data_IF_059109620439
#
_entry.id   IF_059109620439
#
_cell.length_a   1.000
_cell.length_b   1.000
_cell.length_c   1.000
_cell.angle_alpha   90.00
_cell.angle_beta   90.00
_cell.angle_gamma   90.00
#
_symmetry.space_group_name_H-M   'P 1'
#
loop_
_entity.id
_entity.type
_entity.pdbx_description
1 polymer ?
#
# COMPACT_ATOMS: atom_id res chain seq x y z
N UNK A 1 -8.19 19.92 22.78
CA UNK A 1 -8.31 19.03 21.63
C UNK A 1 -7.34 18.27 21.35
N UNK A 2 -7.12 16.88 21.38
CA UNK A 2 -6.27 16.39 20.88
C UNK A 2 -5.80 16.37 19.39
N UNK A 3 -4.34 16.60 19.45
CA UNK A 3 -3.93 17.35 17.88
C UNK A 3 -3.82 15.89 16.77
N UNK A 4 -3.86 15.07 17.37
CA UNK A 4 -4.03 13.97 16.72
C UNK A 4 -5.44 13.68 16.20
N UNK A 5 -6.63 13.64 16.73
CA UNK A 5 -7.56 13.87 15.61
C UNK A 5 -8.19 15.00 14.84
N UNK A 6 -7.06 16.11 14.85
CA UNK A 6 -7.24 17.23 13.85
C UNK A 6 -6.46 16.76 12.76
N UNK A 7 -5.11 16.25 12.85
CA UNK A 7 -4.20 15.89 12.15
C UNK A 7 -5.18 14.48 11.02
N UNK A 8 -6.19 13.70 12.20
CA UNK A 8 -6.75 13.12 11.21
C UNK A 8 -8.01 13.00 10.65
N UNK A 9 -8.40 14.35 11.22
CA UNK A 9 -9.48 14.29 9.79
C UNK A 9 -8.83 15.52 9.01
N UNK A 10 -7.65 16.04 8.88
CA UNK A 10 -6.99 16.73 7.67
C UNK A 10 -6.92 15.34 6.61
N UNK A 11 -6.61 14.52 6.68
CA UNK A 11 -6.05 13.17 6.13
C UNK A 11 -7.15 12.92 5.12
N UNK A 12 -7.55 13.41 3.40
CA UNK A 12 -8.36 12.75 2.93
C UNK A 12 -8.70 11.45 3.19
N UNK A 13 -10.20 11.12 2.70
CA UNK A 13 -11.08 9.70 3.07
C UNK A 13 -10.37 8.76 2.90
N UNK A 14 -9.58 8.32 1.42
CA UNK A 14 -9.30 7.03 0.83
C UNK A 14 -7.89 6.67 1.60
N UNK A 15 -6.76 7.66 1.41
CA UNK A 15 -5.37 7.37 1.93
C UNK A 15 -5.97 7.39 3.67
N UNK A 16 -6.57 7.83 4.39
CA UNK A 16 -6.51 7.71 5.92
C UNK A 16 -7.89 5.78 5.90
N UNK A 17 -8.55 5.49 5.05
CA UNK A 17 -9.48 4.51 5.49
C UNK A 17 -8.25 3.67 5.02
N UNK A 18 -7.68 3.65 4.05
CA UNK A 18 -6.24 2.83 3.55
C UNK A 18 -5.82 2.59 4.39
N UNK A 19 -5.07 3.48 5.02
CA UNK A 19 -3.55 3.38 6.22
C UNK A 19 -4.44 2.74 8.13
N UNK A 20 -5.69 3.43 7.60
CA UNK A 20 -6.48 3.01 9.29
C UNK A 20 -6.78 1.41 9.02
N UNK A 21 -7.12 0.75 7.86
CA UNK A 21 -7.17 -0.49 7.30
C UNK A 21 -6.04 -1.59 7.51
N UNK A 22 -5.04 -1.30 6.79
CA UNK A 22 -3.59 -2.12 6.78
C UNK A 22 -3.22 -1.86 8.20
N UNK A 23 -2.86 -0.84 8.90
CA UNK A 23 -2.46 -0.69 10.30
C UNK A 23 -3.39 -1.62 11.46
N UNK A 24 -4.45 -1.39 10.75
CA UNK A 24 -5.32 -2.35 12.00
C UNK A 24 -5.41 -3.47 11.60
N UNK A 25 -5.67 -3.68 10.58
CA UNK A 25 -5.62 -5.94 9.95
C UNK A 25 -4.55 -5.89 10.57
N UNK A 26 -2.84 -5.61 10.28
CA UNK A 26 -2.12 -6.29 10.70
C UNK A 26 -1.76 -6.33 11.45
N UNK A 27 -2.37 -5.39 12.55
CA UNK A 27 -2.31 -5.43 14.39
C UNK A 27 -2.92 -6.55 14.57
N UNK A 28 -4.55 -6.80 13.81
CA UNK A 28 -5.30 -7.49 14.75
C UNK A 28 -4.43 -9.09 14.43
N UNK A 29 -3.72 -9.69 13.80
CA UNK A 29 -3.01 -10.73 13.10
C UNK A 29 -2.18 -10.95 14.25
N UNK A 30 -1.40 -9.51 13.94
CA UNK A 30 0.27 -10.09 15.25
C UNK A 30 -0.45 -10.26 16.58
N UNK A 31 -1.81 -9.62 17.03
CA UNK A 31 -2.41 -10.17 18.46
C UNK A 31 -3.11 -11.53 18.06
N UNK A 32 -3.12 -12.13 17.09
CA UNK A 32 -3.58 -13.83 16.92
C UNK A 32 -5.00 -13.98 17.19
N UNK A 33 -5.83 -13.00 16.94
CA UNK A 33 -7.15 -12.53 16.58
C UNK A 33 -7.39 -13.27 15.19
N UNK A 34 -6.20 -13.01 14.29
CA UNK A 34 -6.87 -12.96 12.72
C UNK A 34 -5.93 -14.11 12.28
N UNK A 35 -6.00 -15.84 12.15
CA UNK A 35 -4.65 -16.09 11.45
C UNK A 35 -4.32 -15.77 10.35
N UNK A 36 -3.19 -15.61 9.92
CA UNK A 36 -2.32 -15.25 8.62
C UNK A 36 -2.44 -15.80 7.64
N UNK A 37 -3.28 -17.19 7.39
CA UNK A 37 -3.19 -18.13 6.28
C UNK A 37 -4.61 -18.19 5.96
N UNK A 38 -5.31 -17.22 6.33
CA UNK A 38 -6.56 -16.82 5.74
C UNK A 38 -6.47 -15.31 5.28
N UNK A 39 -5.36 -14.52 5.41
CA UNK A 39 -5.30 -13.38 5.22
C UNK A 39 -4.90 -13.27 3.94
N UNK A 40 -3.71 -14.37 3.68
CA UNK A 40 -3.03 -14.49 2.29
C UNK A 40 -3.61 -14.58 1.36
N UNK A 41 -3.10 -14.22 0.28
CA UNK A 41 -3.56 -14.72 -1.28
C UNK A 41 -3.08 -15.95 -1.86
N UNK A 42 -4.24 -17.19 -1.71
CA UNK A 42 -3.54 -18.44 -2.63
C UNK A 42 -4.83 -18.60 -3.52
N UNK A 43 -4.10 -18.77 -4.36
CA UNK A 43 -4.76 -19.37 -5.55
C UNK A 43 -5.97 -20.98 -5.66
N UNK A 44 -5.08 -21.65 -4.74
CA UNK A 44 -5.65 -23.02 -4.96
C UNK A 44 -7.15 -22.76 -4.19
N UNK A 45 -7.38 -22.52 -2.86
CA UNK A 45 -8.77 -22.43 -2.13
C UNK A 45 -9.47 -20.98 -2.68
N UNK A 46 -8.90 -19.96 -3.46
CA UNK A 46 -9.75 -19.09 -4.36
C UNK A 46 -10.62 -19.83 -5.10
N UNK A 47 -10.23 -20.72 -6.26
CA UNK A 47 -11.41 -20.72 -6.68
C UNK A 47 -11.72 -22.24 -6.55
N UNK A 48 -10.84 -22.99 -5.85
CA UNK A 48 -11.82 -24.38 -4.94
C UNK A 48 -13.45 -24.05 -4.07
N UNK A 49 -12.80 -22.55 -3.37
CA UNK A 49 -13.35 -22.70 -2.12
C UNK A 49 -14.21 -20.92 -2.47
N UNK A 50 -14.53 -20.34 -3.42
CA UNK A 50 -15.15 -18.96 -3.71
C UNK A 50 -14.65 -17.85 -2.44
N UNK A 51 -13.45 -18.10 -1.66
CA UNK A 51 -13.22 -16.95 -1.00
C UNK A 51 -13.06 -15.42 -1.29
N UNK A 52 -13.61 -15.20 -1.90
CA UNK A 52 -13.85 -13.93 -2.69
C UNK A 52 -13.82 -12.26 -1.59
N UNK A 53 -13.24 -13.17 -0.17
CA UNK A 53 -12.22 -11.75 0.58
C UNK A 53 -11.24 -11.96 0.95
N UNK A 54 -10.31 -12.80 0.28
CA UNK A 54 -8.87 -13.12 0.47
C UNK A 54 -8.29 -11.76 -0.34
N UNK A 55 -8.91 -11.70 -1.87
CA UNK A 55 -7.71 -10.74 -2.56
C UNK A 55 -8.08 -9.10 -2.04
N UNK A 56 -9.12 -8.92 -1.03
CA UNK A 56 -9.35 -7.94 -0.39
C UNK A 56 -8.36 -8.04 0.99
N UNK A 57 -8.44 -9.08 1.66
CA UNK A 57 -7.67 -8.76 3.04
C UNK A 57 -6.51 -8.77 2.70
N UNK A 58 -5.93 -9.47 1.76
CA UNK A 58 -4.35 -9.42 1.21
C UNK A 58 -3.82 -8.21 0.84
N UNK A 59 -4.37 -6.89 0.18
CA UNK A 59 -4.03 -5.98 0.10
C UNK A 59 -3.88 -4.81 1.50
N UNK A 60 -4.78 -4.92 2.17
CA UNK A 60 -4.70 -4.65 3.45
C UNK A 60 -3.96 -4.99 4.57
N UNK A 61 -3.22 -7.08 4.59
CA UNK A 61 -2.81 -7.07 5.57
C UNK A 61 -0.91 -7.00 4.82
N UNK A 62 -0.15 -7.15 6.38
CA UNK A 62 1.29 -7.58 5.99
C UNK A 62 1.34 -8.13 7.21
N UNK A 63 2.30 -8.96 6.99
CA UNK A 63 3.23 -9.76 7.97
C UNK A 63 4.02 -9.09 9.29
N UNK A 64 3.77 -8.95 10.40
CA UNK A 64 4.47 -8.04 11.34
C UNK A 64 5.18 -9.37 12.03
N UNK A 65 6.63 -9.59 11.30
CA UNK A 65 7.49 -10.09 12.07
C UNK A 65 8.79 -9.19 13.18
N UNK A 66 9.47 -9.46 13.54
CA UNK A 66 10.47 -8.72 13.96
C UNK A 66 11.58 -8.00 12.81
N UNK A 67 11.63 -8.42 11.90
CA UNK A 67 12.62 -8.76 10.89
C UNK A 67 11.73 -7.39 9.77
N UNK A 68 10.39 -8.04 9.78
CA UNK A 68 9.59 -7.38 8.34
C UNK A 68 9.03 -5.87 9.25
N UNK A 69 9.09 -5.46 10.33
CA UNK A 69 8.61 -4.62 11.04
C UNK A 69 8.83 -3.34 9.96
N UNK A 70 10.15 -3.29 9.88
CA UNK A 70 11.00 -1.80 9.65
C UNK A 70 10.12 -1.88 7.81
N UNK A 71 9.84 -2.89 7.32
CA UNK A 71 9.35 -2.86 5.87
C UNK A 71 7.89 -2.24 5.61
N UNK A 72 7.47 -2.56 6.59
CA UNK A 72 5.91 -2.76 7.05
C UNK A 72 5.98 -1.00 7.28
N UNK A 73 6.59 -0.14 8.39
CA UNK A 73 6.35 0.52 8.94
C UNK A 73 6.83 2.09 7.26
N UNK A 74 7.89 1.26 6.79
CA UNK A 74 7.98 2.15 5.18
C UNK A 74 7.39 2.13 4.48
N UNK A 75 6.42 0.93 4.12
CA UNK A 75 5.32 0.99 2.97
C UNK A 75 4.21 1.77 4.03
N UNK A 76 3.77 2.29 5.04
CA UNK A 76 2.78 2.58 5.19
C UNK A 76 3.63 4.18 5.50
N UNK A 77 4.75 4.46 5.43
CA UNK A 77 4.96 5.83 5.30
C UNK A 77 4.66 6.22 3.32
N UNK A 78 5.18 5.56 2.73
CA UNK A 78 4.78 5.40 1.22
C UNK A 78 3.79 5.82 1.18
N UNK A 79 2.82 4.64 1.26
CA UNK A 79 1.28 4.95 1.54
C UNK A 79 0.69 6.38 1.67
N UNK A 80 1.11 6.44 3.00
CA UNK A 80 0.76 8.22 3.46
C UNK A 80 0.85 8.88 2.57
N UNK A 81 2.37 9.61 2.10
CA UNK A 81 2.77 10.06 1.89
C UNK A 81 2.70 10.38 0.12
N UNK A 82 2.50 9.33 -0.65
CA UNK A 82 1.80 9.19 -2.07
C UNK A 82 0.73 9.30 -2.28
N UNK A 83 0.04 8.87 -1.62
CA UNK A 83 -1.58 8.41 -1.23
C UNK A 83 -2.17 9.92 -1.27
N UNK A 84 -1.59 10.54 -0.25
CA UNK A 84 -1.92 11.88 0.23
C UNK A 84 -1.90 12.82 -1.13
N UNK A 85 -0.49 12.86 -1.38
CA UNK A 85 -0.57 13.97 -2.49
C UNK A 85 -0.89 13.71 -3.65
N UNK A 86 -1.64 12.36 -4.13
CA UNK A 86 -2.42 11.86 -5.43
C UNK A 86 -3.66 12.46 -4.80
N UNK A 87 -4.15 12.27 -3.99
CA UNK A 87 -5.73 12.48 -3.51
C UNK A 87 -5.57 14.36 -2.92
N UNK A 88 -4.68 14.89 -2.83
CA UNK A 88 -4.92 16.50 -2.49
C UNK A 88 -4.35 17.21 -3.66
N UNK A 89 -3.85 16.88 -4.62
CA UNK A 89 -2.97 17.88 -5.55
C UNK A 89 -3.53 17.06 -6.96
N UNK A 90 -4.17 15.97 -7.40
CA UNK A 90 -4.35 15.53 -8.79
C UNK A 90 -5.53 15.12 -8.59
N UNK A 91 -6.50 14.59 -7.37
CA UNK A 91 -7.40 13.94 -7.70
C UNK A 91 -8.37 14.61 -6.17
N UNK A 92 -8.20 16.46 -6.09
CA UNK A 92 -9.05 16.73 -5.19
C UNK A 92 -10.55 17.46 -5.97
N UNK A 93 -10.56 17.82 -7.55
CA UNK A 93 -11.95 17.84 -8.10
C UNK A 93 -12.63 16.55 -7.66
N UNK A 94 -12.21 15.38 -7.87
CA UNK A 94 -12.73 14.60 -8.27
C UNK A 94 -12.49 13.33 -7.36
N UNK A 95 -12.50 12.89 -6.43
CA UNK A 95 -12.49 11.76 -5.69
C UNK A 95 -12.82 10.41 -6.74
N UNK A 96 -13.69 10.09 -6.99
CA UNK A 96 -14.18 9.25 -7.76
C UNK A 96 -13.20 8.77 -8.85
N UNK A 97 -12.35 9.83 -9.43
CA UNK A 97 -11.14 9.30 -10.30
C UNK A 97 -10.34 8.70 -9.61
N UNK A 98 -10.06 9.54 -8.27
CA UNK A 98 -9.61 8.34 -7.35
C UNK A 98 -9.38 7.28 -6.81
N UNK A 99 -10.64 6.59 -6.81
CA UNK A 99 -11.65 5.70 -6.30
C UNK A 99 -11.18 4.67 -7.49
N UNK A 100 -11.32 4.79 -8.46
CA UNK A 100 -11.23 4.39 -9.84
C UNK A 100 -10.17 3.62 -9.71
N UNK A 101 -8.38 4.62 -9.61
CA UNK A 101 -7.34 4.73 -9.95
C UNK A 101 -6.88 3.37 -9.02
N UNK A 102 -7.59 3.58 -7.59
CA UNK A 102 -7.67 2.57 -6.76
C UNK A 102 -7.81 1.30 -7.10
N UNK A 103 -9.21 0.94 -7.35
CA UNK A 103 -9.91 0.05 -7.60
C UNK A 103 -9.21 -1.16 -9.01
N UNK A 104 -9.00 0.18 -10.10
CA UNK A 104 -8.33 -0.63 -11.18
C UNK A 104 -6.85 -1.02 -11.02
N UNK A 105 -6.19 -0.30 -10.11
CA UNK A 105 -5.18 -1.03 -9.25
C UNK A 105 -5.08 -2.09 -9.02
N UNK A 106 -5.85 -1.94 -8.08
CA UNK A 106 -6.24 -3.07 -6.91
C UNK A 106 -6.66 -4.70 -8.01
N UNK A 107 -7.41 -4.50 -9.25
CA UNK A 107 -7.96 -5.68 -9.40
C UNK A 107 -6.18 -6.13 -10.36
N UNK A 108 -5.69 -5.10 -11.12
CA UNK A 108 -4.75 -5.93 -11.55
C UNK A 108 -3.46 -6.58 -10.78
N UNK A 109 -3.64 -5.98 -9.79
CA UNK A 109 -2.18 -6.82 -8.41
C UNK A 109 -2.82 -7.72 -8.05
N UNK A 110 -4.33 -8.05 -8.34
CA UNK A 110 -5.09 -9.29 -7.75
C UNK A 110 -4.85 -10.25 -8.64
N UNK A 111 -5.28 -9.96 -10.24
CA UNK A 111 -4.31 -10.94 -11.31
C UNK A 111 -2.91 -11.32 -11.28
N UNK A 112 -2.07 -9.98 -10.89
CA UNK A 112 -0.48 -10.26 -10.80
C UNK A 112 -0.54 -11.84 -10.08
N UNK A 113 -0.57 -11.45 -9.01
CA UNK A 113 -0.54 -11.75 -7.83
C UNK A 113 -1.42 -13.20 -7.87
N UNK A 114 -2.25 -13.74 -8.47
CA UNK A 114 -2.48 -15.23 -8.36
C UNK A 114 -1.89 -15.73 -9.80
N UNK A 115 -1.51 -15.08 -10.74
CA UNK A 115 -0.31 -15.97 -11.63
C UNK A 115 1.02 -15.77 -11.33
N UNK A 116 1.70 -15.10 -10.31
CA UNK A 116 2.89 -15.28 -9.69
C UNK A 116 2.43 -16.33 -8.46
N UNK A 117 1.24 -16.29 -7.96
CA UNK A 117 0.94 -16.95 -6.50
C UNK A 117 1.81 -16.18 -5.30
N UNK A 118 1.62 -14.38 -5.63
CA UNK A 118 1.70 -13.82 -4.56
C UNK A 118 1.31 -13.03 -3.57
N UNK A 119 1.68 -13.90 -2.66
CA UNK A 119 0.49 -13.66 -1.18
C UNK A 119 0.55 -13.00 -0.64
N UNK A 120 0.90 -11.37 -0.74
CA UNK A 120 1.02 -10.26 0.20
C UNK A 120 0.43 -8.98 -1.08
N UNK A 121 -0.07 -8.53 -1.35
CA UNK A 121 -0.83 -7.52 -2.16
C UNK A 121 -0.46 -6.22 -1.34
N UNK A 122 0.44 -5.81 -0.61
CA UNK A 122 0.51 -4.48 0.26
C UNK A 122 1.18 -3.58 -0.81
N UNK A 123 2.51 -4.65 -0.96
CA UNK A 123 4.16 -3.98 -1.84
C UNK A 123 3.60 -3.68 -3.34
N UNK A 124 2.82 -4.83 -3.81
CA UNK A 124 2.52 -4.21 -5.33
C UNK A 124 1.59 -2.70 -5.67
N UNK A 125 0.88 -2.87 -4.60
CA UNK A 125 -0.44 -1.69 -4.53
C UNK A 125 0.25 -0.64 -4.04
N UNK A 126 0.93 -0.69 -3.13
CA UNK A 126 2.12 0.68 -2.73
C UNK A 126 2.98 1.02 -3.74
N UNK A 127 3.60 0.37 -4.05
CA UNK A 127 4.61 0.17 -5.53
C UNK A 127 3.83 1.20 -6.75
N UNK A 128 2.56 0.61 -6.68
CA UNK A 128 1.93 1.21 -7.56
C UNK A 128 1.38 2.60 -7.95
N UNK A 129 0.65 2.97 -6.55
CA UNK A 129 -0.01 4.28 -6.68
C UNK A 129 1.57 5.49 -6.51
N UNK A 130 2.68 4.92 -5.95
CA UNK A 130 3.82 5.83 -5.80
C UNK A 130 4.03 6.12 -7.12
N UNK A 131 4.23 4.90 -8.20
CA UNK A 131 4.78 4.97 -9.69
C UNK A 131 4.12 5.76 -10.15
N UNK A 132 2.26 5.90 -10.34
CA UNK A 132 1.50 6.96 -10.88
C UNK A 132 2.70 7.93 -10.32
N UNK A 133 2.32 8.49 -8.79
CA UNK A 133 2.70 9.51 -8.21
C UNK A 133 4.25 10.01 -9.41
N UNK A 134 5.22 9.59 -9.26
CA UNK A 134 6.46 9.58 -9.71
C UNK A 134 6.32 9.94 -11.61
N UNK A 135 5.44 8.93 -12.13
CA UNK A 135 5.15 9.43 -13.51
C UNK A 135 4.38 10.75 -13.33
N UNK A 136 3.62 11.36 -12.56
CA UNK A 136 3.32 12.47 -13.11
C UNK A 136 3.83 13.64 -12.57
N UNK A 137 5.10 13.37 -11.48
CA UNK A 137 5.68 14.17 -10.88
C UNK A 137 7.19 14.01 -11.53
N UNK A 138 7.88 14.00 -12.49
CA UNK A 138 8.66 13.43 -12.62
C UNK A 138 10.37 14.47 -12.55
N UNK A 139 10.15 15.07 -12.67
CA UNK A 139 11.22 16.30 -12.49
C UNK A 139 11.09 16.71 -11.12
N UNK A 140 10.00 16.62 -10.24
CA UNK A 140 10.66 16.84 -8.64
C UNK A 140 11.03 15.63 -7.98
N UNK A 141 12.25 16.53 -6.92
CA UNK A 141 13.31 15.53 -6.68
C UNK A 141 12.69 15.31 -4.96
N UNK A 142 12.67 14.14 -4.61
CA UNK A 142 12.49 13.76 -3.63
C UNK A 142 13.48 13.19 -2.27
N UNK A 143 13.41 13.85 -1.31
CA UNK A 143 14.47 13.43 -0.67
C UNK A 143 14.28 12.11 -0.27
N UNK A 144 14.72 10.65 -0.30
CA UNK A 144 15.18 9.74 0.57
C UNK A 144 16.06 9.24 1.39
N UNK A 145 15.62 8.24 2.27
CA UNK A 145 16.17 8.10 3.69
C UNK A 145 17.74 8.07 2.94
N UNK A 146 18.75 8.53 4.00
CA UNK A 146 20.29 8.61 4.06
C UNK A 146 20.60 10.02 3.48
N UNK A 147 19.86 11.06 3.30
CA UNK A 147 20.12 12.46 2.77
C UNK A 147 19.98 12.37 0.95
N UNK A 148 19.79 10.84 0.62
CA UNK A 148 20.21 11.21 -1.05
C UNK A 148 18.76 12.02 -1.31
N UNK A 149 19.57 12.15 -2.64
CA UNK A 149 18.28 13.29 -3.57
C UNK A 149 18.28 12.61 -4.78
N UNK A 150 16.90 12.09 -4.88
CA UNK A 150 16.97 11.78 -6.66
C UNK A 150 15.61 12.44 -7.19
N UNK A 151 15.31 12.37 -8.04
CA UNK A 151 14.17 12.60 -9.31
C UNK A 151 12.93 11.64 -9.23
N UNK A 152 12.10 11.87 -8.68
CA UNK A 152 10.54 11.28 -8.08
C UNK A 152 10.92 9.35 -8.94
N UNK A 153 10.99 9.93 -10.84
CA UNK A 153 11.23 9.16 -11.39
C UNK A 153 12.07 7.71 -10.84
N UNK A 154 13.30 7.71 -10.55
CA UNK A 154 13.98 6.87 -10.07
C UNK A 154 13.57 5.75 -8.65
N UNK A 155 12.52 6.23 -7.94
CA UNK A 155 11.99 6.17 -6.67
C UNK A 155 11.83 4.60 -6.85
N UNK A 156 10.57 4.09 -7.43
CA UNK A 156 10.42 2.22 -7.98
C UNK A 156 11.73 1.71 -8.09
N UNK A 157 12.55 2.01 -8.52
CA UNK A 157 14.03 1.35 -9.02
C UNK A 157 14.38 1.34 -7.52
N UNK A 158 15.03 1.96 -6.78
CA UNK A 158 15.57 2.15 -5.39
C UNK A 158 15.06 1.19 -4.90
N UNK A 159 13.36 1.31 -4.42
CA UNK A 159 12.71 0.36 -3.31
C UNK A 159 13.13 -1.08 -4.14
N UNK A 160 13.12 -1.12 -5.17
CA UNK A 160 13.15 -2.77 -5.90
C UNK A 160 14.98 -3.04 -5.64
N UNK A 161 15.36 -2.64 -6.26
CA UNK A 161 17.09 -3.06 -5.38
C UNK A 161 17.12 -2.68 -3.96
N UNK A 162 16.47 -2.04 -3.08
CA UNK A 162 17.04 -2.83 -1.88
C UNK A 162 15.97 -4.23 -1.59
N UNK A 163 14.56 -3.90 -2.24
CA UNK A 163 14.00 -5.11 -1.65
C UNK A 163 14.69 -6.51 -2.65
N UNK A 164 15.29 -6.21 -3.32
CA UNK A 164 16.56 -7.51 -3.83
C UNK A 164 17.61 -7.71 -2.65
N UNK A 165 18.48 -6.73 -2.42
CA UNK A 165 19.43 -7.10 -1.30
C UNK A 165 19.23 -7.36 0.39
N UNK A 166 17.74 -7.08 0.40
CA UNK A 166 17.87 -7.67 2.17
C UNK A 166 16.55 -8.75 1.90
#
# INVERSE_FOLDING_TARGET
MSDIQTWYKQVPMFTRLWLSATVGISLLSRFGILPPQYLILQSYPLFKQLQLWRPMTAVFFYPLNPATGFHFMLNCFFLYNYSLRLETEQFKQKPGDYFYLLFFNWILCVLIGLLIELPILMDPMVLSVLYVWCKLNKDVIVNFWFGTRFKAMYLPWVLLGMNLIL
#
